data_IF_134461596227
#
_entry.id   IF_134461596227
#
_cell.length_a   1.000
_cell.length_b   1.000
_cell.length_c   1.000
_cell.angle_alpha   90.00
_cell.angle_beta   90.00
_cell.angle_gamma   90.00
#
_symmetry.space_group_name_H-M   'P 1'
#
loop_
_entity.id
_entity.type
_entity.pdbx_description
1 polymer ?
#
# COMPACT_ATOMS: atom_id res chain seq x y z
N UNK A 1 13.10 -3.55 -0.62
CA UNK A 1 12.27 -3.73 -1.60
C UNK A 1 13.46 -5.14 -2.12
N UNK A 2 14.91 -5.36 -1.44
CA UNK A 2 15.56 -5.62 -2.08
C UNK A 2 15.41 -7.30 -0.84
N UNK A 3 14.76 -7.43 -0.04
CA UNK A 3 14.12 -8.87 0.48
C UNK A 3 13.30 -9.44 -0.09
N UNK A 4 12.11 -8.77 -0.67
CA UNK A 4 11.13 -9.81 -1.53
C UNK A 4 11.13 -10.16 -2.44
N UNK A 5 10.96 -11.34 -2.06
CA UNK A 5 11.18 -12.72 -2.96
C UNK A 5 10.44 -12.58 -4.65
N UNK A 6 8.77 -11.68 -4.61
CA UNK A 6 8.53 -12.05 -5.57
C UNK A 6 7.29 -10.80 -5.95
N UNK A 7 7.89 -9.59 -7.06
CA UNK A 7 7.11 -8.40 -6.87
C UNK A 7 5.49 -8.51 -8.09
N UNK A 8 4.46 -8.45 -8.19
CA UNK A 8 4.09 -8.76 -8.89
C UNK A 8 3.18 -7.16 -9.15
N UNK A 9 3.76 -6.49 -10.28
CA UNK A 9 2.85 -5.28 -11.35
C UNK A 9 1.58 -5.36 -11.67
N UNK A 10 0.51 -5.24 -11.04
CA UNK A 10 -0.81 -5.05 -11.45
C UNK A 10 -1.18 -3.45 -12.28
N UNK A 11 -1.22 -3.20 -13.33
CA UNK A 11 -1.70 -2.15 -14.22
C UNK A 11 -2.86 -1.99 -15.15
N UNK A 12 -3.24 -0.96 -15.48
CA UNK A 12 -4.70 -1.02 -16.15
C UNK A 12 -4.18 0.00 -17.25
N UNK A 13 -4.63 0.28 -18.36
CA UNK A 13 -4.40 1.26 -19.33
C UNK A 13 -5.92 1.95 -19.62
N UNK A 14 -7.24 1.63 -18.57
CA UNK A 14 -8.39 2.44 -18.51
C UNK A 14 -8.75 2.32 -17.10
N UNK A 15 -9.66 3.34 -16.85
CA UNK A 15 -9.61 3.22 -14.94
C UNK A 15 -11.54 2.75 -15.03
N UNK A 16 -11.66 2.28 -13.98
CA UNK A 16 -12.88 1.82 -13.63
C UNK A 16 -12.74 -0.06 -13.77
N UNK A 17 -11.94 -0.91 -14.38
CA UNK A 17 -11.61 -2.17 -14.93
C UNK A 17 -11.70 -2.87 -13.78
N UNK A 18 -11.51 -2.61 -12.56
CA UNK A 18 -11.34 -3.54 -11.06
C UNK A 18 -9.91 -3.72 -11.17
N UNK A 19 -8.98 -2.97 -11.33
CA UNK A 19 -7.36 -3.18 -10.87
C UNK A 19 -7.31 -3.03 -9.43
N UNK A 20 -7.90 -2.32 -8.68
CA UNK A 20 -7.48 -2.26 -7.05
C UNK A 20 -8.25 -3.47 -6.16
N UNK A 21 -9.61 -3.57 -7.24
CA UNK A 21 -10.74 -5.05 -6.44
C UNK A 21 -9.33 -6.75 -7.01
N UNK A 22 -9.31 -6.36 -7.97
CA UNK A 22 -8.01 -7.73 -8.24
C UNK A 22 -6.88 -7.94 -7.59
N UNK A 23 -6.24 -6.72 -7.15
CA UNK A 23 -4.99 -6.71 -6.29
C UNK A 23 -5.01 -7.09 -5.24
N UNK A 24 -6.25 -6.37 -4.36
CA UNK A 24 -6.48 -6.74 -2.99
C UNK A 24 -6.87 -8.00 -2.60
N UNK A 25 -7.51 -8.70 -3.71
CA UNK A 25 -7.94 -10.05 -3.78
C UNK A 25 -6.94 -11.12 -3.70
N UNK A 26 -5.64 -10.19 -4.95
CA UNK A 26 -4.66 -11.52 -5.17
C UNK A 26 -3.68 -11.60 -3.95
N UNK A 27 -3.53 -10.22 -3.20
CA UNK A 27 -2.91 -10.22 -1.57
C UNK A 27 -3.72 -10.94 -0.41
N UNK A 28 -4.96 -11.01 -0.54
CA UNK A 28 -5.28 -11.91 0.17
C UNK A 28 -5.69 -13.30 -0.16
N UNK A 29 -5.35 -13.79 -1.16
CA UNK A 29 -5.71 -14.93 -1.74
C UNK A 29 -3.84 -15.74 -1.39
N UNK A 30 -3.00 -14.79 -1.36
CA UNK A 30 -1.69 -15.52 -0.98
C UNK A 30 -1.58 -15.12 0.50
N UNK A 31 -1.85 -14.40 0.95
CA UNK A 31 -1.92 -14.35 2.37
C UNK A 31 -2.85 -15.77 3.07
N UNK A 32 -3.54 -15.94 3.13
CA UNK A 32 -4.17 -17.16 3.29
C UNK A 32 -3.71 -18.39 2.87
N UNK A 33 -2.89 -18.48 1.53
CA UNK A 33 -1.47 -19.61 1.60
C UNK A 33 -0.25 -19.70 2.17
N UNK A 34 -0.12 -18.74 3.07
CA UNK A 34 0.30 -18.46 4.20
C UNK A 34 2.00 -17.56 4.15
N UNK A 35 1.82 -17.03 3.04
CA UNK A 35 2.87 -16.08 2.54
C UNK A 35 2.92 -14.54 2.93
N UNK A 36 4.21 -14.20 3.90
CA UNK A 36 4.17 -12.75 3.51
C UNK A 36 3.74 -11.96 2.68
N UNK A 37 2.64 -10.93 2.61
CA UNK A 37 2.14 -10.27 1.98
C UNK A 37 2.51 -8.74 2.63
N UNK A 38 2.44 -8.45 0.89
CA UNK A 38 2.40 -6.70 0.88
C UNK A 38 1.74 -6.17 -0.31
N UNK A 39 0.63 -5.26 0.22
CA UNK A 39 -0.04 -4.70 -0.90
C UNK A 39 0.19 -3.28 -0.86
N UNK A 40 0.75 -2.85 -2.40
CA UNK A 40 1.40 -1.47 -2.26
C UNK A 40 0.16 -0.81 -2.93
N UNK A 41 -0.37 0.38 -2.60
CA UNK A 41 -1.13 1.38 -3.73
C UNK A 41 -0.45 2.61 -3.72
N UNK A 42 0.19 2.88 -5.13
CA UNK A 42 0.43 4.14 -5.09
C UNK A 42 -0.56 5.15 -6.93
N UNK A 43 -1.94 4.46 -6.83
CA UNK A 43 -3.00 5.39 -7.53
C UNK A 43 -3.76 6.43 -7.06
N UNK A 44 -2.86 7.77 -7.53
CA UNK A 44 -3.52 8.98 -6.47
C UNK A 44 -4.52 9.64 -7.37
N UNK A 45 -5.31 8.87 -8.08
CA UNK A 45 -6.68 8.61 -8.70
C UNK A 45 -7.79 8.72 -7.77
N UNK A 46 -7.72 8.11 -6.28
CA UNK A 46 -8.87 7.75 -5.70
C UNK A 46 -7.56 7.02 -4.40
N UNK A 47 -8.13 7.39 -3.24
CA UNK A 47 -7.72 5.82 -1.71
C UNK A 47 -8.46 5.08 -2.01
N UNK A 48 -8.61 4.01 -3.37
CA UNK A 48 -9.37 3.08 -3.35
C UNK A 48 -9.06 1.83 -2.23
N UNK A 49 -7.80 1.64 -2.13
CA UNK A 49 -7.49 0.11 -1.15
C UNK A 49 -7.50 0.41 0.20
N UNK A 50 -7.23 1.52 0.78
CA UNK A 50 -8.24 1.56 2.04
C UNK A 50 -9.47 1.52 2.53
N UNK A 51 -10.44 2.11 1.84
CA UNK A 51 -11.89 1.96 1.47
C UNK A 51 -12.41 0.96 1.40
N UNK A 52 -11.53 0.16 0.11
CA UNK A 52 -12.04 -1.19 0.25
C UNK A 52 -11.75 -2.58 1.30
N UNK A 53 -10.53 -2.03 1.72
CA UNK A 53 -10.07 -2.61 2.94
C UNK A 53 -10.74 -2.44 4.35
N UNK A 54 -11.13 -1.54 4.45
CA UNK A 54 -12.02 -0.94 5.68
C UNK A 54 -11.47 -0.16 6.91
N UNK A 55 -10.15 0.17 5.96
CA UNK A 55 -9.11 1.26 6.63
C UNK A 55 -9.02 2.36 6.66
N UNK A 56 -10.10 2.91 6.41
CA UNK A 56 -10.38 4.27 6.60
C UNK A 56 -9.85 5.08 7.76
N UNK A 57 -9.57 6.28 7.95
CA UNK A 57 -8.98 6.85 9.68
C UNK A 57 -7.46 5.93 9.46
N UNK A 58 -6.81 4.87 8.83
CA UNK A 58 -5.95 4.25 9.71
C UNK A 58 -4.56 5.42 9.06
N UNK A 59 -3.70 5.70 9.61
CA UNK A 59 -2.24 6.23 9.36
C UNK A 59 -1.14 5.69 9.25
N UNK A 60 -0.03 5.54 8.67
CA UNK A 60 1.17 5.36 8.37
C UNK A 60 1.99 5.23 9.30
N UNK A 61 1.97 4.04 10.24
CA UNK A 61 2.77 4.69 11.37
C UNK A 61 4.41 4.88 11.21
N UNK A 62 5.29 5.76 11.58
CA UNK A 62 6.36 5.88 11.42
C UNK A 62 6.95 5.74 12.55
N UNK A 63 8.68 4.96 12.23
CA UNK A 63 9.23 4.00 12.90
C UNK A 63 10.88 4.88 12.81
N UNK A 64 11.62 4.52 13.85
CA UNK A 64 13.06 4.90 13.75
C UNK A 64 13.03 4.48 12.11
N UNK A 65 12.64 3.42 12.13
CA UNK A 65 13.15 2.31 10.88
C UNK A 65 12.68 2.35 9.20
N UNK A 66 11.74 3.70 9.64
CA UNK A 66 10.77 4.42 8.18
C UNK A 66 9.18 3.67 8.44
N UNK A 67 8.83 4.12 7.54
CA UNK A 67 7.18 3.82 7.63
C UNK A 67 6.67 2.14 7.86
N UNK A 68 6.13 2.10 8.42
CA UNK A 68 5.53 0.69 9.27
C UNK A 68 4.21 0.59 7.88
N UNK A 69 3.47 -0.51 7.51
CA UNK A 69 2.04 -0.75 6.79
C UNK A 69 1.38 -0.64 7.72
N UNK A 70 -0.24 -0.43 7.28
CA UNK A 70 -1.25 -1.24 7.96
C UNK A 70 -1.57 -2.37 8.15
N UNK A 71 -1.50 -3.22 8.86
CA UNK A 71 -1.81 -4.85 9.10
C UNK A 71 -3.10 -4.76 8.79
N UNK A 72 -3.89 -5.61 7.46
CA UNK A 72 -5.46 -6.13 7.66
C UNK A 72 -5.22 -7.80 8.29
N UNK A 73 -4.34 -8.22 8.61
CA UNK A 73 -3.99 -9.66 8.99
C UNK A 73 -2.73 -9.53 9.47
N UNK A 74 -2.11 -10.82 10.15
CA UNK A 74 -0.85 -11.16 10.90
C UNK A 74 0.00 -11.11 9.55
N UNK A 75 0.10 -11.36 8.05
CA UNK A 75 1.34 -11.62 7.78
C UNK A 75 0.85 -11.21 6.22
N UNK A 76 -0.73 -9.85 6.28
CA UNK A 76 -0.97 -9.29 5.21
C UNK A 76 -0.84 -7.56 5.09
N UNK A 77 0.36 -6.58 5.19
CA UNK A 77 0.69 -5.53 5.14
C UNK A 77 -0.25 -4.61 3.96
N UNK A 78 0.11 -3.29 3.94
CA UNK A 78 -0.74 -2.45 3.22
C UNK A 78 -0.41 -1.18 3.29
N UNK A 79 -0.05 -0.97 2.41
CA UNK A 79 0.86 0.65 2.28
C UNK A 79 -0.13 1.36 1.18
N UNK A 80 -0.51 2.55 1.27
CA UNK A 80 -1.61 3.00 0.52
C UNK A 80 -1.12 5.19 0.85
N UNK A 81 -0.79 5.24 -0.63
CA UNK A 81 -0.61 7.25 -0.64
C UNK A 81 -2.35 7.18 0.12
N UNK A 82 -3.43 6.75 0.36
CA UNK A 82 -4.76 7.36 0.98
C UNK A 82 -4.48 7.47 1.95
N UNK A 83 -3.90 6.59 3.00
CA UNK A 83 -3.22 7.05 4.51
C UNK A 83 -3.09 8.33 4.73
N UNK A 84 -1.60 8.49 3.39
CA UNK A 84 -1.10 10.09 4.00
C UNK A 84 -2.43 11.56 3.74
N UNK A 85 -3.72 11.12 2.83
CA UNK A 85 -4.24 12.18 2.39
C UNK A 85 -5.47 12.32 3.69
N UNK A 86 -5.44 13.97 4.04
CA UNK A 86 -6.64 14.20 5.41
C UNK A 86 -7.28 14.22 4.50
N UNK A 87 -7.92 14.25 3.45
CA UNK A 87 -9.26 14.10 2.62
C UNK A 87 -9.17 13.34 1.80
N UNK A 88 -10.04 12.54 1.27
CA UNK A 88 -9.81 11.26 0.56
C UNK A 88 -10.42 12.02 -1.06
N UNK A 89 -11.16 13.21 -1.10
CA UNK A 89 -11.31 13.57 -2.24
C UNK A 89 -10.39 14.78 -2.69
N UNK A 90 -9.39 15.13 -1.79
CA UNK A 90 -8.02 16.48 -1.99
C UNK A 90 -7.07 15.71 -2.91
N UNK A 91 -7.41 16.49 -4.27
CA UNK A 91 -5.96 16.91 -4.77
C UNK A 91 -5.10 16.72 -4.28
N UNK A 92 -3.58 15.69 -4.66
CA UNK A 92 -2.54 15.58 -3.63
C UNK A 92 -1.38 15.92 -4.60
N UNK A 93 -1.07 17.45 -3.35
CA UNK A 93 0.11 18.35 -3.42
C UNK A 93 1.28 17.43 -2.86
N UNK A 94 2.03 17.04 -3.86
CA UNK A 94 2.97 15.74 -3.28
C UNK A 94 4.62 16.97 -2.96
N UNK A 95 4.18 17.07 -1.93
CA UNK A 95 5.23 18.06 -1.50
C UNK A 95 6.42 17.18 -0.62
N UNK A 96 7.55 17.65 -0.70
CA UNK A 96 9.45 16.85 -0.55
C UNK A 96 9.01 15.58 0.17
N UNK A 97 8.85 16.17 1.47
CA UNK A 97 9.09 15.15 2.68
C UNK A 97 8.48 13.65 2.21
N UNK A 98 6.90 13.89 1.51
CA UNK A 98 6.08 12.81 1.48
C UNK A 98 6.41 11.71 0.25
N UNK A 99 7.05 12.54 -0.76
CA UNK A 99 7.51 12.15 -2.00
C UNK A 99 9.08 11.07 -1.43
N UNK A 100 9.84 12.23 -0.90
CA UNK A 100 10.92 11.16 -0.04
C UNK A 100 10.94 10.22 0.90
N UNK A 101 9.65 10.02 1.52
CA UNK A 101 9.03 9.24 2.20
C UNK A 101 8.79 7.71 1.62
N UNK A 102 7.87 7.97 0.27
CA UNK A 102 7.37 6.63 -0.14
C UNK A 102 8.52 6.40 -0.87
N UNK A 103 9.82 6.97 -1.91
CA UNK A 103 10.62 6.64 -2.52
C UNK A 103 11.61 6.49 -1.36
N UNK A 104 11.95 5.98 -0.26
CA UNK A 104 12.38 5.49 0.63
C UNK A 104 11.68 3.95 1.15
N UNK A 105 10.75 4.13 1.12
CA UNK A 105 9.89 2.64 1.36
C UNK A 105 9.93 1.99 0.43
N UNK A 106 9.72 2.57 -0.74
CA UNK A 106 9.86 1.51 -2.15
C UNK A 106 11.29 1.22 -2.00
N UNK A 107 12.14 1.70 -2.01
CA UNK A 107 13.81 1.48 -1.38
C UNK A 107 13.63 0.67 -0.45
N UNK A 108 13.57 0.82 0.73
CA UNK A 108 14.29 0.00 2.46
C UNK A 108 12.65 -0.63 2.93
N UNK A 109 11.44 -0.78 2.40
CA UNK A 109 10.33 -0.96 2.93
C UNK A 109 10.54 -2.35 3.47
N UNK A 110 9.68 -2.39 4.30
CA UNK A 110 10.11 -3.65 5.69
C UNK A 110 8.68 -4.63 5.35
N UNK A 111 8.11 -4.39 4.17
CA UNK A 111 7.16 -5.87 3.72
C UNK A 111 8.17 -6.95 3.59
N UNK A 112 8.30 -7.57 4.52
CA UNK A 112 8.78 -9.14 5.17
C UNK A 112 9.88 -8.89 5.81
N UNK A 113 10.05 -8.01 7.13
CA UNK A 113 11.06 -8.47 7.89
C UNK A 113 9.67 -8.72 9.44
N UNK A 114 9.32 -9.76 9.49
CA UNK A 114 8.23 -10.68 10.20
C UNK A 114 8.91 -12.24 10.86
#
# INVERSE_FOLDING_TARGET
MASVKHKILVLSGKGGVGKSTFSAQLSFAQAAMDFQVGLLDIDICGPRIPKMLGLEGQDIHQSNLGWSPVYVESNLGVMSIGFMLPNPDEAVIWRGPRKNGLIKFLKDGILGRA
#
